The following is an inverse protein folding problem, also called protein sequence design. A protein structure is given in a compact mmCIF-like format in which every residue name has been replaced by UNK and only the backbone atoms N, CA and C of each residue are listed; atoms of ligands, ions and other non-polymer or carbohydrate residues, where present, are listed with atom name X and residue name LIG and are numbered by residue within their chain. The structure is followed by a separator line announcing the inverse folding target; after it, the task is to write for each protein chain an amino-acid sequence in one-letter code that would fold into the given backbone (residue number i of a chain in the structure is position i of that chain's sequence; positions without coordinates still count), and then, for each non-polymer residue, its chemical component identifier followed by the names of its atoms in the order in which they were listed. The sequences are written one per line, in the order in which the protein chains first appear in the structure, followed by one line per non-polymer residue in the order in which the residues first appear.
data_IF_779164650898
#
_entry.id   IF_779164650898
#
_cell.length_a   1.000
_cell.length_b   1.000
_cell.length_c   1.000
_cell.angle_alpha   90.00
_cell.angle_beta   90.00
_cell.angle_gamma   90.00
#
_symmetry.space_group_name_H-M   'P 1'
#
loop_
_entity.id
_entity.type
_entity.pdbx_description
1 polymer ?
#
# COMPACT_ATOMS: atom_id res chain seq x y z
N UNK A 1 1.03 6.95 19.63
CA UNK A 1 2.75 7.29 19.24
C UNK A 1 3.56 6.19 18.21
N UNK A 2 2.85 5.09 18.83
CA UNK A 2 3.48 4.01 18.10
C UNK A 2 2.92 2.98 17.52
N UNK A 3 1.86 2.75 17.29
CA UNK A 3 1.31 1.85 16.51
C UNK A 3 1.94 2.17 14.80
N UNK A 4 1.82 2.76 14.24
CA UNK A 4 1.77 3.14 12.85
C UNK A 4 2.96 2.84 12.09
N UNK A 5 3.96 3.17 13.09
CA UNK A 5 5.35 3.55 13.01
C UNK A 5 6.02 1.65 13.42
N UNK A 6 5.49 1.51 14.61
CA UNK A 6 5.71 -0.24 14.87
C UNK A 6 5.01 -0.74 13.56
N UNK A 7 4.29 -0.45 12.92
CA UNK A 7 3.59 -1.20 12.08
C UNK A 7 4.00 -1.05 10.66
N UNK A 8 4.60 0.05 10.05
CA UNK A 8 5.44 -0.04 8.88
C UNK A 8 6.85 -0.38 9.23
N UNK A 9 7.71 -0.57 10.64
CA UNK A 9 8.75 -0.87 10.97
C UNK A 9 8.25 -2.95 11.33
N UNK A 10 7.06 -3.19 11.59
CA UNK A 10 6.90 -4.54 11.47
C UNK A 10 6.71 -5.22 9.81
N UNK A 11 6.38 -4.22 9.40
CA UNK A 11 5.81 -4.84 7.69
C UNK A 11 7.72 -4.47 7.35
N UNK A 12 8.38 -3.76 7.63
CA UNK A 12 9.72 -3.91 7.00
C UNK A 12 10.64 -5.20 7.90
N UNK A 13 10.28 -5.46 8.89
CA UNK A 13 11.62 -6.27 10.29
C UNK A 13 10.97 -7.61 10.52
N UNK A 14 9.20 -7.50 10.45
CA UNK A 14 8.95 -8.47 11.26
C UNK A 14 7.33 -9.04 10.43
N UNK A 15 7.13 -8.84 9.08
CA UNK A 15 6.16 -9.20 8.18
C UNK A 15 6.96 -10.59 8.22
N UNK A 16 5.30 -12.07 8.54
CA UNK A 16 5.77 -13.59 8.68
C UNK A 16 6.80 -14.07 7.22
N UNK A 17 6.80 -12.97 6.50
CA UNK A 17 7.79 -13.10 5.08
C UNK A 17 8.13 -11.95 5.18
N UNK A 18 9.67 -11.91 4.83
CA UNK A 18 10.66 -11.03 4.54
C UNK A 18 10.18 -10.27 3.51
N UNK A 19 10.16 -8.47 3.29
CA UNK A 19 10.02 -7.92 2.08
C UNK A 19 12.09 -8.12 1.68
N UNK A 20 12.02 -9.05 0.72
CA UNK A 20 13.23 -9.00 0.37
C UNK A 20 13.21 -8.07 -0.95
N UNK A 21 12.33 -8.00 -1.34
CA UNK A 21 12.31 -6.17 -2.48
C UNK A 21 10.71 -5.86 -2.46
N UNK A 22 10.70 -4.47 -2.09
CA UNK A 22 9.35 -3.71 -1.72
C UNK A 22 8.96 -3.43 -3.28
N UNK A 23 9.79 -3.53 -4.02
CA UNK A 23 8.91 -3.27 -5.69
C UNK A 23 8.18 -4.55 -6.17
N UNK A 24 8.79 -5.84 -5.93
CA UNK A 24 7.93 -6.79 -6.00
C UNK A 24 6.74 -7.03 -4.93
N UNK A 25 6.92 -7.08 -3.82
CA UNK A 25 6.20 -7.68 -3.09
C UNK A 25 4.69 -6.94 -3.02
N UNK A 26 5.14 -5.21 -3.67
CA UNK A 26 3.78 -4.80 -3.75
C UNK A 26 2.80 -4.74 -4.73
N UNK A 27 3.49 -5.37 -5.97
CA UNK A 27 3.23 -5.32 -7.29
C UNK A 27 1.72 -6.32 -7.45
N UNK A 28 1.01 -7.44 -6.86
CA UNK A 28 0.15 -8.09 -6.39
C UNK A 28 -1.04 -7.30 -5.92
N UNK A 29 -0.62 -5.55 -5.31
CA UNK A 29 -1.91 -5.22 -4.61
C UNK A 29 -1.94 -5.73 -3.37
N UNK A 30 -1.72 -6.86 -2.91
CA UNK A 30 -2.40 -7.39 -1.08
C UNK A 30 -1.85 -6.75 -0.25
N UNK A 31 -0.79 -6.93 -0.55
CA UNK A 31 0.34 -6.24 0.77
C UNK A 31 -0.27 -4.70 1.01
N UNK A 32 -0.15 -4.01 -0.20
CA UNK A 32 -1.12 -2.75 -0.40
C UNK A 32 -2.45 -2.63 0.86
N UNK A 33 -3.70 -3.82 0.21
CA UNK A 33 -4.62 -3.79 0.48
C UNK A 33 -4.56 -3.80 2.51
N UNK A 34 -3.04 -4.88 2.65
CA UNK A 34 -3.58 -5.08 4.18
C UNK A 34 -3.07 -4.06 4.84
N UNK A 35 -1.94 -2.82 4.15
CA UNK A 35 -1.67 -1.81 4.77
C UNK A 35 -2.64 -0.94 5.14
N UNK A 36 -3.56 -0.78 4.03
CA UNK A 36 -4.62 -0.14 3.79
C UNK A 36 -5.72 -0.25 4.96
N UNK A 37 -6.40 -1.32 5.23
CA UNK A 37 -6.78 -2.53 6.58
C UNK A 37 -6.30 -1.75 7.79
N UNK A 38 -4.75 -2.14 7.91
CA UNK A 38 -4.38 -1.98 9.19
C UNK A 38 -4.63 -0.42 9.48
N UNK A 39 -4.57 0.49 8.34
CA UNK A 39 -4.45 2.25 9.21
C UNK A 39 -5.77 2.96 9.14
N UNK A 40 -7.08 2.32 8.16
CA UNK A 40 -8.06 2.48 8.27
C UNK A 40 -9.39 1.86 9.54
N UNK A 41 -8.84 0.32 9.97
CA UNK A 41 -9.59 -0.04 10.23
C UNK A 41 -10.54 -1.37 9.80
N UNK A 42 -10.87 -0.73 8.28
CA UNK A 42 -11.78 -1.24 7.44
C UNK A 42 -10.91 -2.62 6.68
N UNK A 43 -12.17 -3.58 6.62
CA UNK A 43 -11.52 -4.81 5.98
C UNK A 43 -12.05 -4.68 4.71
N UNK A 44 -10.85 -5.54 3.44
CA UNK A 44 -10.68 -4.75 2.40
C UNK A 44 -10.90 -6.08 1.74
N UNK A 45 -11.96 -6.61 0.53
CA UNK A 45 -11.72 -7.57 -0.06
C UNK A 45 -10.45 -8.04 -0.96
N UNK A 46 -9.78 -8.76 -0.77
CA UNK A 46 -8.45 -9.10 -1.92
C UNK A 46 -8.91 -9.59 -2.74
N UNK A 47 -8.65 -10.25 -3.78
CA UNK A 47 -8.16 -11.17 -5.14
C UNK A 47 -7.22 -12.26 -4.91
N UNK A 48 -7.79 -13.65 -5.01
CA UNK A 48 -6.83 -14.66 -4.29
C UNK A 48 -6.31 -15.50 -5.65
N UNK A 49 -6.51 -14.91 -7.22
CA UNK A 49 -5.63 -15.02 -8.31
C UNK A 49 -4.64 -14.54 -8.22
N UNK A 50 -3.80 -15.28 -9.16
CA UNK A 50 -2.22 -14.89 -9.31
C UNK A 50 -2.09 -13.94 -10.88
N UNK A 51 -2.82 -13.82 -11.60
CA UNK A 51 -2.64 -13.15 -12.74
C UNK A 51 -2.57 -12.07 -12.78
N UNK A 52 -2.45 -10.94 -13.52
CA UNK A 52 -2.27 -9.72 -13.65
C UNK A 52 -3.75 -8.90 -13.61
N UNK A 53 -4.44 -9.33 -14.08
CA UNK A 53 -5.81 -8.78 -13.64
C UNK A 53 -6.07 -8.57 -12.55
N UNK A 54 -5.90 -9.62 -11.65
CA UNK A 54 -5.98 -10.04 -9.99
C UNK A 54 -5.24 -8.98 -9.63
N UNK A 55 -3.64 -8.96 -10.21
CA UNK A 55 -2.88 -7.78 -9.27
C UNK A 55 -3.27 -6.28 -9.64
N UNK A 56 -3.93 -5.60 -10.82
CA UNK A 56 -4.74 -4.61 -11.37
C UNK A 56 -5.81 -4.44 -10.28
N UNK A 57 -6.62 -5.40 -10.11
CA UNK A 57 -7.66 -5.01 -9.08
C UNK A 57 -7.61 -4.86 -7.55
N UNK A 58 -6.56 -5.51 -7.43
CA UNK A 58 -5.93 -5.02 -5.66
C UNK A 58 -5.62 -3.95 -5.82
N UNK A 59 -4.68 -3.96 -6.64
CA UNK A 59 -3.75 -2.11 -6.83
C UNK A 59 -4.88 -1.03 -6.63
N UNK A 60 -5.78 -1.51 -7.49
CA UNK A 60 -6.95 -0.17 -7.89
C UNK A 60 -7.57 0.29 -7.02
N UNK A 61 -7.98 -0.99 -6.00
CA UNK A 61 -8.83 -1.01 -5.04
C UNK A 61 -8.36 -0.13 -4.04
N UNK A 62 -6.71 -0.39 -3.78
CA UNK A 62 -5.80 0.51 -2.90
C UNK A 62 -6.17 1.78 -3.04
N UNK A 63 -5.72 1.60 -4.65
CA UNK A 63 -5.95 3.44 -4.95
C UNK A 63 -6.37 4.22 -4.53
N UNK A 64 -8.26 3.31 -4.92
CA UNK A 64 -9.16 4.03 -4.69
C UNK A 64 -9.17 4.42 -2.94
N UNK A 65 -9.11 3.55 -2.46
CA UNK A 65 -9.18 3.00 -0.71
C UNK A 65 -8.31 4.71 -0.29
N UNK A 66 -7.35 4.96 -0.98
CA UNK A 66 -6.41 6.25 -0.76
C UNK A 66 -7.11 7.41 -0.91
N UNK A 67 -7.60 7.55 -2.11
CA UNK A 67 -8.78 8.53 -2.96
C UNK A 67 -9.63 8.71 -1.67
N UNK A 68 -10.50 7.95 -1.05
CA UNK A 68 -11.18 8.36 -0.30
C UNK A 68 -11.07 8.67 0.82
N UNK A 69 -9.62 8.42 1.19
CA UNK A 69 -9.47 8.99 2.59
C UNK A 69 -8.43 10.44 2.26
N UNK A 70 -8.70 11.11 1.31
CA UNK A 70 -7.98 12.37 0.80
C UNK A 70 -6.82 12.28 0.66
N UNK A 71 -5.57 10.94 -0.16
CA UNK A 71 -4.57 10.90 0.18
C UNK A 71 -4.41 11.69 -1.79
N UNK A 72 -3.07 11.98 -1.91
CA UNK A 72 -3.04 13.02 -3.59
C UNK A 72 -2.24 11.78 -4.26
N UNK A 73 -2.86 11.46 -5.54
CA UNK A 73 -1.93 10.18 -5.97
C UNK A 73 -1.64 10.98 -7.10
N UNK A 74 -1.14 12.19 -7.32
CA UNK A 74 -0.52 12.90 -8.53
C UNK A 74 0.22 11.62 -9.35
N UNK A 75 0.01 11.36 -10.37
CA UNK A 75 0.53 10.58 -11.81
C UNK A 75 1.13 9.17 -11.14
N UNK A 76 0.13 8.74 -10.11
CA UNK A 76 0.17 7.16 -9.77
C UNK A 76 -0.78 6.26 -10.30
N UNK A 77 -0.92 5.32 -11.45
CA UNK A 77 -1.80 4.60 -11.69
C UNK A 77 -1.48 2.86 -10.69
N UNK A 78 -2.68 2.24 -11.47
CA UNK A 78 -2.35 0.76 -11.20
C UNK A 78 -1.36 0.09 -11.54
N UNK A 79 -1.20 0.14 -12.87
CA UNK A 79 -0.43 -0.10 -13.93
C UNK A 79 1.40 -0.23 -13.38
N UNK A 80 1.38 1.55 -13.06
CA UNK A 80 2.52 1.36 -12.29
C UNK A 80 3.30 0.82 -11.35
N UNK A 81 2.58 0.28 -10.26
CA UNK A 81 2.69 -0.27 -8.92
C UNK A 81 3.02 -2.06 -9.89
N UNK A 82 1.86 -2.33 -10.46
CA UNK A 82 1.67 -4.00 -11.21
C UNK A 82 3.03 -4.07 -11.48
N UNK A 83 3.36 -3.32 -12.79
CA UNK A 83 4.96 -3.26 -13.55
C UNK A 83 5.77 -3.37 -12.48
N UNK A 84 5.91 -2.47 -11.49
CA UNK A 84 7.17 -2.30 -10.55
C UNK A 84 7.90 -1.14 -10.90
N UNK A 85 7.36 0.03 -11.18
CA UNK A 85 7.98 1.19 -11.53
C UNK A 85 8.08 1.69 -10.09
N UNK A 86 9.83 1.46 -9.89
CA UNK A 86 9.78 1.85 -8.66
C UNK A 86 10.10 3.53 -8.12
N UNK A 87 9.80 4.39 -8.62
CA UNK A 87 9.53 5.36 -8.88
C UNK A 87 8.13 6.07 -8.11
N UNK A 88 7.60 5.50 -8.88
CA UNK A 88 6.15 5.17 -8.44
C UNK A 88 5.59 4.92 -7.78
N UNK A 89 5.96 3.80 -7.30
CA UNK A 89 5.91 3.07 -6.03
C UNK A 89 6.63 3.76 -4.67
N UNK A 90 7.48 3.73 -5.12
CA UNK A 90 8.42 4.80 -3.54
C UNK A 90 7.41 6.23 -3.15
N UNK A 91 6.96 6.80 -4.79
CA UNK A 91 6.05 8.14 -4.54
C UNK A 91 4.70 7.42 -3.62
N UNK A 92 3.90 6.39 -4.06
CA UNK A 92 2.86 5.70 -3.38
C UNK A 92 3.25 5.62 -1.66
N UNK A 93 4.29 5.10 -1.51
CA UNK A 93 4.38 4.54 0.15
C UNK A 93 4.20 5.64 0.58
N UNK A 94 5.46 6.98 0.10
CA UNK A 94 5.70 8.24 0.57
C UNK A 94 4.33 8.92 1.07
N UNK A 95 3.35 9.15 -0.06
CA UNK A 95 2.30 9.30 0.34
C UNK A 95 1.42 9.32 1.46
N UNK A 96 1.36 7.60 1.48
CA UNK A 96 0.68 7.07 2.41
C UNK A 96 1.48 7.32 4.11
N UNK A 97 2.67 7.51 3.79
CA UNK A 97 3.49 7.07 5.17
C UNK A 97 2.66 8.89 5.39
N UNK A 98 3.48 9.86 4.96
CA UNK A 98 2.78 11.45 4.91
C UNK A 98 1.55 11.85 5.32
N UNK A 99 0.25 10.85 4.84
CA UNK A 99 -0.89 11.18 5.12
C UNK A 99 -1.34 10.86 6.55
N UNK A 100 -0.45 9.65 7.04
CA UNK A 100 -1.38 9.51 8.17
C UNK A 100 -0.25 9.41 8.91
N UNK A 101 0.85 10.21 9.20
CA UNK A 101 1.90 10.90 10.11
C UNK A 101 1.12 12.27 10.49
N UNK A 102 1.07 13.26 9.83
CA UNK A 102 0.33 14.23 9.90
C UNK A 102 -1.07 14.28 10.79
N UNK A 103 -2.02 13.30 10.08
CA UNK A 103 -2.68 12.92 11.18
C UNK A 103 -3.15 12.54 12.31
N UNK A 104 -1.47 11.67 12.88
CA UNK A 104 -1.43 11.54 14.18
C UNK A 104 -0.68 12.89 15.19
N UNK A 105 -0.21 13.78 14.71
CA UNK A 105 0.68 15.34 14.85
C UNK A 105 -0.61 16.15 15.27
N UNK A 106 -2.13 16.20 14.23
CA UNK A 106 -2.56 17.03 14.61
C UNK A 106 -3.73 16.10 15.69
#
# INVERSE_FOLDING_TARGET
KSALFNWVYFIFQFGKQHIENLFSDLQDGRRLLDLLEGLTGQKLPKEKGSTRVHALNNVNKALRVLQKNNVDLVNIGSTDIVDGNHKLTLGLIWNIILHWQVRILM
#
